data_IF_965692497685
#
_entry.id   IF_965692497685
#
_cell.length_a   1.000
_cell.length_b   1.000
_cell.length_c   1.000
_cell.angle_alpha   90.00
_cell.angle_beta   90.00
_cell.angle_gamma   90.00
#
_symmetry.space_group_name_H-M   'P 1'
#
loop_
_entity.id
_entity.type
_entity.pdbx_description
1 polymer ?
#
# COMPACT_ATOMS: atom_id res chain seq x y z
N UNK A 1 -6.54 13.53 -0.98
CA UNK A 1 -5.80 11.85 -0.83
C UNK A 1 -4.94 11.99 -1.98
N UNK A 2 -3.67 11.51 -1.88
CA UNK A 2 -2.91 11.35 -2.73
C UNK A 2 -3.50 10.18 -4.14
N UNK A 3 -2.94 10.53 -4.97
CA UNK A 3 -2.89 10.11 -6.27
C UNK A 3 -2.12 8.83 -6.40
N UNK A 4 -2.95 7.50 -6.59
CA UNK A 4 -2.34 6.29 -6.59
C UNK A 4 -2.42 5.55 -7.70
N UNK A 5 -3.51 6.13 -8.92
CA UNK A 5 -3.72 5.48 -10.08
C UNK A 5 -3.84 6.64 -10.94
N UNK A 6 -2.84 6.53 -12.58
CA UNK A 6 -3.20 7.67 -13.58
C UNK A 6 -3.93 6.38 -14.25
N UNK A 7 -4.88 7.50 -14.74
CA UNK A 7 -5.72 7.59 -16.46
C UNK A 7 -4.72 7.87 -17.58
N UNK A 8 -4.39 6.82 -18.79
CA UNK A 8 -3.88 7.10 -19.76
C UNK A 8 -5.00 6.95 -20.66
N UNK A 9 -5.33 8.62 -20.81
CA UNK A 9 -6.11 8.96 -21.51
C UNK A 9 -6.30 8.73 -23.12
N UNK A 10 -5.70 8.38 -23.62
CA UNK A 10 -5.38 8.06 -25.36
C UNK A 10 -5.96 6.41 -24.80
N UNK A 11 -5.40 5.77 -24.40
CA UNK A 11 -6.23 4.16 -24.27
C UNK A 11 -7.42 3.94 -23.45
N UNK A 12 -8.43 5.03 -23.08
CA UNK A 12 -9.31 4.66 -22.68
C UNK A 12 -10.75 5.19 -23.51
N UNK A 13 -11.20 4.21 -24.00
CA UNK A 13 -12.24 3.94 -24.84
C UNK A 13 -13.96 3.97 -24.09
N UNK A 14 -13.97 4.75 -23.10
CA UNK A 14 -14.91 5.33 -22.26
C UNK A 14 -15.91 3.63 -21.92
N UNK A 15 -16.00 2.78 -22.28
CA UNK A 15 -16.36 1.40 -21.87
C UNK A 15 -17.15 1.16 -20.72
N UNK A 16 -16.87 2.36 -19.21
CA UNK A 16 -17.37 1.96 -17.89
C UNK A 16 -17.24 0.91 -16.94
N UNK A 17 -16.05 0.11 -17.35
CA UNK A 17 -15.75 -1.57 -16.35
C UNK A 17 -15.42 -0.92 -15.12
N UNK A 18 -14.40 0.23 -15.33
CA UNK A 18 -13.69 0.62 -14.11
C UNK A 18 -14.97 1.19 -13.28
N UNK A 19 -16.08 1.77 -13.80
CA UNK A 19 -17.12 1.99 -12.77
C UNK A 19 -18.10 0.97 -12.37
N UNK A 20 -18.31 0.36 -12.99
CA UNK A 20 -19.18 -0.84 -12.91
C UNK A 20 -18.56 -1.77 -11.30
N UNK A 21 -17.26 -2.27 -11.23
CA UNK A 21 -16.55 -2.96 -10.33
C UNK A 21 -15.99 -1.73 -9.04
N UNK A 22 -16.27 -0.95 -9.17
CA UNK A 22 -15.59 0.36 -8.06
C UNK A 22 -16.78 -0.04 -7.15
N UNK A 23 -16.18 -0.36 -5.88
CA UNK A 23 -17.07 -0.41 -4.87
C UNK A 23 -17.42 0.81 -4.12
N UNK A 24 -17.10 2.01 -3.81
CA UNK A 24 -17.15 3.49 -3.77
C UNK A 24 -18.10 3.98 -4.98
N UNK A 25 -18.41 3.20 -6.27
CA UNK A 25 -19.08 3.80 -6.91
C UNK A 25 -19.06 5.31 -7.84
N UNK A 26 -18.89 6.47 -6.80
CA UNK A 26 -19.15 8.32 -7.22
C UNK A 26 -17.73 8.12 -7.86
N UNK A 27 -16.13 7.37 -7.31
CA UNK A 27 -14.94 8.27 -7.54
C UNK A 27 -14.51 7.91 -9.12
N UNK A 28 -15.25 7.33 -10.06
CA UNK A 28 -14.64 7.11 -10.97
C UNK A 28 -15.95 7.96 -12.15
N UNK A 29 -16.03 9.07 -12.81
CA UNK A 29 -17.00 9.61 -13.41
C UNK A 29 -16.12 9.46 -15.46
N UNK A 30 -17.46 8.65 -15.95
CA UNK A 30 -17.39 8.88 -17.25
C UNK A 30 -18.10 9.86 -17.83
N UNK A 31 -18.67 10.69 -17.56
CA UNK A 31 -19.26 11.28 -18.43
C UNK A 31 -18.69 12.48 -19.47
N UNK A 32 -17.45 13.00 -19.47
CA UNK A 32 -16.33 13.04 -20.64
C UNK A 32 -15.81 11.93 -21.45
N UNK A 33 -14.89 12.42 -22.33
CA UNK A 33 -14.28 11.64 -23.29
C UNK A 33 -13.55 10.42 -22.91
N UNK A 34 -13.15 10.54 -21.77
CA UNK A 34 -12.24 9.33 -20.92
C UNK A 34 -13.28 8.77 -19.68
N UNK A 35 -12.94 7.80 -18.54
CA UNK A 35 -13.34 7.79 -17.16
C UNK A 35 -12.37 8.41 -16.20
N UNK A 36 -12.67 9.99 -15.90
CA UNK A 36 -12.05 10.67 -15.08
C UNK A 36 -11.64 9.61 -13.12
N UNK A 37 -11.02 10.16 -12.68
CA UNK A 37 -11.04 9.41 -11.49
C UNK A 37 -11.13 11.10 -10.24
N UNK A 38 -11.86 11.21 -9.31
CA UNK A 38 -12.21 11.78 -8.13
C UNK A 38 -11.42 11.29 -7.16
N UNK A 39 -9.97 11.87 -7.35
CA UNK A 39 -9.42 11.17 -6.10
C UNK A 39 -9.68 11.34 -4.64
N UNK A 40 -10.12 12.36 -4.44
CA UNK A 40 -10.84 12.88 -2.82
C UNK A 40 -11.63 11.05 -2.84
N UNK A 41 -12.51 10.92 -3.47
CA UNK A 41 -13.07 9.85 -3.63
C UNK A 41 -12.60 8.08 -3.67
N UNK A 42 -11.44 8.50 -4.10
CA UNK A 42 -11.02 7.35 -4.76
C UNK A 42 -10.12 6.59 -3.05
N UNK A 43 -10.92 5.03 -2.78
CA UNK A 43 -10.23 4.35 -1.70
C UNK A 43 -8.89 3.91 -1.97
N UNK A 44 -8.54 3.94 -3.13
CA UNK A 44 -6.97 3.50 -3.75
C UNK A 44 -6.87 1.23 -3.89
N UNK A 45 -8.11 1.11 -3.75
CA UNK A 45 -8.45 -0.30 -3.81
C UNK A 45 -7.72 -1.13 -5.15
N UNK A 46 -7.74 -0.61 -5.87
CA UNK A 46 -7.01 -1.28 -7.20
C UNK A 46 -7.99 -2.21 -8.34
N UNK A 47 -9.65 -1.98 -8.27
CA UNK A 47 -10.19 -3.31 -9.15
C UNK A 47 -10.62 -2.64 -9.92
N UNK A 48 -10.02 -1.02 -10.53
CA UNK A 48 -10.53 -0.18 -11.93
C UNK A 48 -9.29 -1.12 -12.58
N UNK A 49 -7.84 -0.96 -11.76
CA UNK A 49 -6.90 -1.84 -12.64
C UNK A 49 -6.61 -2.65 -13.42
N UNK A 50 -8.09 -4.12 -12.39
CA UNK A 50 -7.72 -5.61 -12.83
C UNK A 50 -8.96 -5.55 -13.85
N UNK A 51 -9.98 -4.32 -13.65
CA UNK A 51 -11.06 -4.45 -14.35
C UNK A 51 -10.91 -3.89 -15.95
N UNK A 52 -9.62 -3.11 -16.80
CA UNK A 52 -9.27 -2.23 -17.32
C UNK A 52 -8.78 -3.37 -18.43
N UNK A 53 -9.18 -3.61 -19.36
CA UNK A 53 -8.48 -4.39 -20.50
C UNK A 53 -7.88 -4.14 -21.68
N UNK A 54 -8.25 -2.12 -21.75
CA UNK A 54 -7.48 -1.32 -22.10
C UNK A 54 -6.16 -0.59 -21.56
N UNK A 55 -5.89 -1.09 -20.94
CA UNK A 55 -4.60 -0.31 -20.08
C UNK A 55 -4.76 1.10 -20.20
N UNK A 56 -5.50 1.74 -19.90
CA UNK A 56 -6.05 3.03 -19.54
C UNK A 56 -5.86 2.97 -18.06
N UNK A 57 -5.80 2.45 -17.37
CA UNK A 57 -5.13 2.60 -15.66
C UNK A 57 -4.54 1.93 -15.11
N UNK A 58 -2.91 2.78 -15.03
CA UNK A 58 -1.72 2.68 -14.58
C UNK A 58 -1.96 2.96 -12.69
N UNK A 59 -0.74 2.36 -11.79
CA UNK A 59 -0.23 2.63 -11.05
C UNK A 59 0.69 3.56 -11.17
N UNK A 60 0.54 4.20 -9.88
CA UNK A 60 1.77 5.40 -9.66
C UNK A 60 2.32 4.87 -8.85
N UNK A 61 3.96 4.02 -9.35
CA UNK A 61 4.37 3.28 -8.38
C UNK A 61 6.24 4.40 -8.18
N UNK A 62 7.06 3.97 -7.18
CA UNK A 62 8.00 5.10 -7.06
C UNK A 62 9.18 3.91 -7.73
N UNK A 63 9.40 3.19 -8.64
CA UNK A 63 9.98 1.81 -9.20
C UNK A 63 11.35 2.85 -9.86
N UNK A 64 11.15 4.51 -10.60
CA UNK A 64 11.99 5.27 -11.09
C UNK A 64 12.63 5.41 -9.78
N UNK A 65 12.56 5.98 -8.74
CA UNK A 65 13.16 6.37 -7.44
C UNK A 65 13.95 5.29 -7.29
N UNK A 66 13.16 4.52 -6.74
CA UNK A 66 13.72 2.76 -6.44
C UNK A 66 15.58 2.88 -7.70
N UNK A 67 15.74 2.82 -8.86
CA UNK A 67 16.70 2.57 -9.88
C UNK A 67 17.17 3.77 -9.64
N UNK A 68 16.74 5.17 -9.31
CA UNK A 68 17.32 6.34 -9.68
C UNK A 68 18.52 6.08 -7.91
N UNK A 69 18.34 5.27 -7.01
CA UNK A 69 18.25 5.52 -5.73
C UNK A 69 19.67 4.12 -5.76
N UNK A 70 19.47 3.64 -6.43
CA UNK A 70 20.29 2.58 -6.85
C UNK A 70 21.38 3.16 -7.32
N UNK A 71 21.68 3.69 -8.44
CA UNK A 71 22.15 4.53 -9.57
C UNK A 71 23.48 4.70 -8.42
N UNK A 72 21.96 5.98 -7.55
CA UNK A 72 23.35 7.02 -6.59
C UNK A 72 24.06 6.30 -5.65
N UNK A 73 23.86 5.25 -5.96
CA UNK A 73 24.88 3.79 -4.34
C UNK A 73 24.33 4.70 -3.32
N UNK A 74 22.83 5.03 -3.06
CA UNK A 74 22.47 5.03 -2.01
C UNK A 74 22.06 3.70 -0.99
N UNK A 75 22.33 3.60 0.46
CA UNK A 75 21.75 2.51 1.05
C UNK A 75 20.81 2.73 1.79
N UNK A 76 20.41 1.14 1.05
CA UNK A 76 18.49 0.99 0.92
C UNK A 76 18.73 -0.39 1.63
N UNK A 77 17.46 -0.26 2.62
CA UNK A 77 16.84 -1.73 2.96
C UNK A 77 15.52 -2.04 2.53
N UNK A 78 15.10 -2.93 2.43
CA UNK A 78 13.95 -3.24 1.78
C UNK A 78 13.12 -4.24 3.23
N UNK A 79 11.44 -3.43 2.94
CA UNK A 79 10.63 -4.46 3.62
C UNK A 79 9.75 -5.11 2.76
N UNK A 80 9.14 -6.16 3.00
CA UNK A 80 8.87 -6.85 1.76
C UNK A 80 7.28 -7.05 2.21
N UNK A 81 6.44 -7.10 2.23
CA UNK A 81 4.78 -7.72 2.24
C UNK A 81 5.19 -9.53 1.92
N UNK A 82 4.77 -10.43 2.99
CA UNK A 82 4.66 -11.62 2.60
C UNK A 82 3.84 -12.50 1.35
N UNK A 83 2.69 -11.76 0.71
CA UNK A 83 2.25 -11.55 -0.38
C UNK A 83 2.74 -11.56 -1.72
N UNK A 84 4.26 -11.04 -1.65
CA UNK A 84 4.95 -10.91 -3.00
C UNK A 84 5.25 -12.36 -2.78
N UNK A 85 5.55 -13.29 -1.90
CA UNK A 85 5.75 -14.59 -2.52
C UNK A 85 4.60 -15.69 -3.25
N UNK A 86 3.58 -15.52 -3.08
CA UNK A 86 2.65 -15.55 -4.07
C UNK A 86 2.53 -15.04 -5.43
N UNK A 87 2.93 -13.96 -6.02
CA UNK A 87 3.13 -13.13 -7.23
C UNK A 87 4.69 -14.01 -7.80
N UNK A 88 5.75 -14.41 -7.23
CA UNK A 88 7.12 -14.95 -7.01
C UNK A 88 6.82 -16.47 -7.00
N UNK A 89 5.49 -17.25 -6.14
CA UNK A 89 5.99 -18.69 -5.73
C UNK A 89 7.30 -19.77 -6.43
N UNK A 90 7.50 -19.95 -7.21
CA UNK A 90 8.55 -20.81 -7.17
C UNK A 90 9.82 -19.92 -7.42
N UNK A 91 10.24 -18.68 -7.31
CA UNK A 91 11.24 -17.65 -7.47
C UNK A 91 11.39 -16.25 -6.75
N UNK A 92 10.69 -16.62 -5.68
CA UNK A 92 10.92 -15.76 -4.96
C UNK A 92 12.47 -15.63 -3.60
N UNK A 93 13.43 -16.34 -3.65
CA UNK A 93 14.57 -16.69 -3.23
C UNK A 93 14.96 -15.87 -4.37
N UNK A 94 14.59 -16.06 -5.76
CA UNK A 94 15.89 -15.40 -6.56
C UNK A 94 15.17 -13.83 -6.87
N UNK A 95 14.32 -13.12 -6.28
CA UNK A 95 13.92 -12.42 -6.32
C UNK A 95 14.57 -11.41 -5.05
N UNK A 96 15.09 -11.54 -3.90
CA UNK A 96 15.84 -11.88 -2.81
C UNK A 96 16.71 -11.37 -3.58
N UNK A 97 17.90 -12.29 -4.15
CA UNK A 97 18.70 -12.49 -4.86
C UNK A 97 19.18 -11.13 -5.51
N UNK A 98 17.96 -11.39 -6.50
CA UNK A 98 18.21 -9.48 -7.28
C UNK A 98 18.10 -8.34 -7.01
N UNK A 99 17.27 -8.30 -5.02
CA UNK A 99 17.29 -6.79 -4.98
C UNK A 99 18.93 -6.72 -3.96
N UNK A 100 19.42 -7.87 -3.73
CA UNK A 100 20.80 -8.43 -3.08
C UNK A 100 21.61 -7.76 -4.33
N UNK A 101 21.65 -8.21 -5.38
CA UNK A 101 22.67 -8.03 -6.62
C UNK A 101 22.36 -6.32 -6.99
N UNK A 102 21.54 -5.75 -6.65
CA UNK A 102 20.71 -4.06 -7.09
C UNK A 102 21.79 -3.13 -5.56
N UNK A 103 22.28 -4.02 -4.70
CA UNK A 103 23.15 -3.63 -3.91
C UNK A 103 21.75 -2.63 -2.53
N UNK A 104 20.62 -3.69 -2.37
CA UNK A 104 19.84 -3.56 -0.89
C UNK A 104 20.27 -4.48 -0.29
N UNK A 105 20.87 -3.59 1.11
CA UNK A 105 21.61 -4.37 2.18
C UNK A 105 21.07 -5.50 3.12
N UNK A 106 19.83 -4.95 3.15
CA UNK A 106 18.70 -6.13 4.05
C UNK A 106 17.92 -5.80 3.60
N UNK A 107 17.14 -7.41 3.50
CA UNK A 107 15.28 -7.45 3.32
C UNK A 107 15.10 -7.80 4.54
N UNK A 108 13.79 -7.12 4.88
CA UNK A 108 12.67 -7.89 6.34
C UNK A 108 11.65 -7.91 5.97
N UNK A 109 11.09 -9.03 5.85
CA UNK A 109 9.47 -9.31 6.31
C UNK A 109 9.01 -8.89 7.15
N UNK A 110 7.50 -8.88 6.58
CA UNK A 110 6.49 -8.34 7.12
C UNK A 110 5.70 -9.05 8.65
N UNK A 111 5.73 -10.02 8.41
CA UNK A 111 5.29 -11.20 9.13
C UNK A 111 5.40 -10.86 10.23
N UNK A 112 6.92 -10.32 10.87
CA UNK A 112 7.01 -9.93 12.61
C UNK A 112 6.30 -8.61 12.94
N UNK A 113 6.01 -7.72 12.18
CA UNK A 113 5.28 -6.55 12.47
C UNK A 113 4.13 -6.72 12.25
N UNK A 114 3.64 -7.95 11.27
CA UNK A 114 1.39 -8.35 11.66
C UNK A 114 1.92 -8.84 13.31
N UNK A 115 2.47 -9.61 13.93
CA UNK A 115 2.50 -10.06 14.96
C UNK A 115 2.16 -9.05 16.29
N UNK A 116 3.10 -8.24 15.74
CA UNK A 116 3.25 -6.83 16.61
C UNK A 116 1.81 -5.78 16.35
N UNK A 117 1.18 -5.69 15.74
CA UNK A 117 0.07 -5.09 15.13
C UNK A 117 -1.25 -6.09 15.80
N UNK A 118 -1.67 -7.59 16.19
CA UNK A 118 -1.91 -8.29 16.66
C UNK A 118 -1.73 -7.96 18.20
N UNK A 119 -0.44 -7.95 18.79
CA UNK A 119 -0.55 -7.05 20.28
C UNK A 119 -1.47 -6.34 20.54
N UNK A 120 -0.85 -5.21 19.30
CA UNK A 120 -1.26 -3.78 19.81
C UNK A 120 -2.75 -4.03 20.08
N UNK A 121 -3.67 -4.42 18.79
CA UNK A 121 -5.25 -4.81 19.06
C UNK A 121 -5.31 -5.58 20.09
N UNK A 122 -5.06 -7.11 20.86
CA UNK A 122 -5.49 -7.34 21.88
C UNK A 122 -5.13 -6.45 23.35
N UNK A 123 -4.21 -5.70 23.24
CA UNK A 123 -3.84 -4.57 24.58
C UNK A 123 -5.13 -3.21 24.16
N UNK A 124 -5.28 -3.11 23.38
CA UNK A 124 -6.40 -1.83 23.19
C UNK A 124 -7.74 -2.52 23.68
N UNK A 125 -7.83 -3.83 23.09
CA UNK A 125 -9.25 -4.76 23.45
C UNK A 125 -9.15 -4.75 25.05
N UNK A 126 -7.89 -5.19 25.49
CA UNK A 126 -8.07 -5.52 27.21
C UNK A 126 -7.96 -4.54 28.08
N UNK A 127 -7.38 -3.17 27.38
CA UNK A 127 -7.62 -2.01 28.25
C UNK A 127 -8.55 -1.64 28.05
N UNK A 128 -9.17 -1.41 26.98
CA UNK A 128 -10.02 -0.13 26.58
C UNK A 128 -11.56 -0.69 26.71
N UNK A 129 -11.82 -2.17 26.24
CA UNK A 129 -13.38 -2.46 26.61
C UNK A 129 -13.82 -2.01 25.36
N UNK A 130 -13.60 -1.92 23.89
CA UNK A 130 -14.29 -1.27 23.04
C UNK A 130 -15.29 -2.23 22.60
N UNK A 131 -16.84 -2.26 22.44
CA UNK A 131 -17.53 -2.15 21.55
C UNK A 131 -17.83 -3.18 20.54
N UNK A 132 -16.81 -2.48 19.77
CA UNK A 132 -16.03 -3.30 18.52
C UNK A 132 -14.57 -2.72 18.25
N UNK A 133 -14.01 -3.18 17.41
CA UNK A 133 -12.84 -3.03 17.07
C UNK A 133 -13.02 -3.18 15.08
N UNK A 134 -12.31 -1.78 14.55
CA UNK A 134 -11.98 -2.36 12.60
C UNK A 134 -10.87 -2.40 12.87
N UNK A 135 -10.14 -3.78 12.51
CA UNK A 135 -8.92 -3.58 12.00
C UNK A 135 -8.26 -2.77 11.08
N UNK A 136 -6.79 -2.14 11.01
CA UNK A 136 -6.97 -1.30 9.65
C UNK A 136 -5.43 -1.49 8.83
N UNK A 137 -5.03 -2.75 9.16
CA UNK A 137 -4.31 -3.04 8.32
C UNK A 137 -4.03 -3.09 6.66
N UNK A 138 -5.16 -2.55 6.15
CA UNK A 138 -5.41 -2.08 5.05
C UNK A 138 -6.28 -0.46 4.57
N UNK A 139 -4.98 -0.19 4.11
CA UNK A 139 -5.34 2.05 3.66
C UNK A 139 -6.86 1.96 3.48
N UNK A 140 -6.80 1.07 2.40
CA UNK A 140 -8.46 1.00 1.53
C UNK A 140 -9.50 1.13 2.64
N UNK A 141 -9.26 0.35 3.65
CA UNK A 141 -10.14 0.53 4.70
C UNK A 141 -10.28 1.03 5.16
N UNK A 142 -9.47 2.15 5.67
CA UNK A 142 -8.85 3.02 6.64
C UNK A 142 -9.68 4.12 5.35
N UNK A 143 -9.25 4.84 4.86
CA UNK A 143 -10.09 5.55 3.79
C UNK A 143 -11.31 5.11 3.40
N UNK A 144 -12.13 4.37 3.02
CA UNK A 144 -13.58 3.99 2.84
C UNK A 144 -14.27 4.73 4.30
N UNK A 145 -13.64 4.29 5.41
CA UNK A 145 -14.38 4.55 6.79
C UNK A 145 -14.22 6.56 6.68
N UNK A 146 -12.71 6.74 6.73
CA UNK A 146 -12.44 8.33 6.53
C UNK A 146 -13.25 8.82 5.58
N UNK A 147 -13.72 8.75 4.02
CA UNK A 147 -14.29 8.92 3.35
C UNK A 147 -15.81 9.17 3.32
N UNK A 148 -16.42 7.99 3.67
CA UNK A 148 -17.32 7.63 3.59
C UNK A 148 -18.43 7.20 4.81
N UNK A 149 -17.52 6.54 5.70
CA UNK A 149 -18.29 6.61 7.14
C UNK A 149 -17.64 6.87 8.51
N UNK A 150 -17.29 8.98 8.28
CA UNK A 150 -16.68 9.35 9.35
C UNK A 150 -16.95 8.54 11.03
N UNK A 151 -18.60 8.32 11.32
CA UNK A 151 -19.09 7.78 12.27
C UNK A 151 -18.47 6.84 13.07
N UNK A 152 -17.85 5.52 11.86
CA UNK A 152 -16.94 4.63 12.02
C UNK A 152 -15.15 4.73 12.69
N UNK A 153 -14.53 5.87 12.17
CA UNK A 153 -13.11 6.17 12.90
C UNK A 153 -13.19 5.86 14.13
N UNK A 154 -13.92 6.05 15.10
CA UNK A 154 -14.48 5.69 16.69
C UNK A 154 -13.43 4.06 17.06
N UNK A 155 -14.21 3.65 15.56
CA UNK A 155 -13.90 1.81 16.33
C UNK A 155 -12.39 1.10 15.18
N UNK A 156 -12.15 2.11 14.55
CA UNK A 156 -10.66 1.61 13.93
C UNK A 156 -9.86 1.58 15.03
N UNK A 157 -8.65 0.26 14.87
CA UNK A 157 -7.90 0.32 15.98
C UNK A 157 -6.54 1.34 16.17
N UNK A 158 -6.29 1.98 16.82
CA UNK A 158 -5.22 2.73 17.51
C UNK A 158 -3.98 1.98 17.15
N UNK A 159 -3.38 1.22 15.76
CA UNK A 159 -2.60 0.73 16.17
C UNK A 159 -1.86 0.90 14.72
N UNK A 160 -0.15 1.05 14.76
CA UNK A 160 0.32 0.92 13.52
C UNK A 160 0.37 -0.57 12.46
N UNK A 161 -0.06 0.11 11.47
CA UNK A 161 0.11 -1.38 10.31
C UNK A 161 1.17 -2.15 10.25
N UNK A 162 1.31 -3.43 9.83
CA UNK A 162 2.34 -4.50 10.37
C UNK A 162 3.60 -3.62 9.47
N UNK A 163 3.79 -3.14 8.38
CA UNK A 163 4.69 -2.10 7.89
C UNK A 163 5.05 -1.06 8.17
N UNK A 164 4.12 -0.37 8.97
CA UNK A 164 5.04 0.36 9.54
C UNK A 164 5.25 -0.12 11.31
N UNK A 165 5.45 -0.90 12.13
CA UNK A 165 5.91 -1.82 13.06
C UNK A 165 7.39 -2.22 12.23
N UNK A 166 7.05 -2.90 10.82
CA UNK A 166 8.30 -2.93 11.02
C UNK A 166 9.70 -2.50 10.73
N UNK A 167 9.05 -1.09 9.79
CA UNK A 167 9.57 -0.07 9.83
C UNK A 167 10.26 0.54 11.09
N UNK A 168 9.34 1.00 12.39
CA UNK A 168 10.09 1.42 13.52
C UNK A 168 10.77 0.87 13.88
N UNK A 169 10.60 -0.65 13.95
CA UNK A 169 11.86 -1.88 14.08
C UNK A 169 12.96 -1.50 13.26
N UNK A 170 13.00 -1.78 12.28
CA UNK A 170 14.41 -1.45 11.79
C UNK A 170 15.09 -0.24 12.44
N UNK A 171 14.35 0.95 12.24
CA UNK A 171 14.86 2.23 12.77
C UNK A 171 15.00 2.54 14.23
N UNK A 172 14.68 1.59 15.32
CA UNK A 172 14.88 1.51 17.21
C UNK A 172 15.74 0.34 17.01
N UNK A 173 15.59 -0.71 16.42
CA UNK A 173 16.45 -1.79 17.38
C UNK A 173 17.53 -2.24 15.86
N UNK A 174 17.78 -1.56 14.73
CA UNK A 174 18.99 -1.90 13.95
C UNK A 174 19.95 -0.65 13.22
N UNK A 175 20.32 -0.26 14.23
CA UNK A 175 21.12 0.97 14.23
C UNK A 175 22.09 1.34 13.34
N UNK A 176 22.45 0.13 12.55
CA UNK A 176 23.46 -0.10 11.33
C UNK A 176 22.76 0.19 10.21
N UNK A 177 21.55 0.30 10.35
CA UNK A 177 20.36 0.68 9.19
C UNK A 177 19.23 1.83 9.31
N UNK A 178 19.73 2.63 10.61
CA UNK A 178 18.15 3.67 10.89
C UNK A 178 18.45 4.40 10.12
N UNK A 179 19.66 5.10 9.37
CA UNK A 179 19.28 6.08 8.32
C UNK A 179 19.82 5.81 7.00
N UNK A 180 19.19 4.28 6.76
CA UNK A 180 19.45 3.95 5.61
C UNK A 180 17.39 4.03 4.67
N UNK A 181 17.43 4.18 3.51
CA UNK A 181 16.02 4.56 2.93
C UNK A 181 15.52 3.00 2.63
N UNK A 182 14.03 3.15 3.11
CA UNK A 182 13.55 1.90 3.49
C UNK A 182 12.53 1.75 2.01
N UNK A 183 13.15 0.52 0.98
CA UNK A 183 12.14 0.01 -0.30
C UNK A 183 11.03 -0.46 0.28
N UNK A 184 10.00 -0.06 0.08
CA UNK A 184 9.00 -0.97 0.38
C UNK A 184 8.50 -1.34 -0.95
N UNK A 185 8.15 -3.22 -0.67
CA UNK A 185 7.32 -3.32 -1.48
C UNK A 185 6.07 -4.57 -1.52
N UNK A 186 4.96 -4.07 -2.00
CA UNK A 186 4.07 -4.65 -1.77
C UNK A 186 2.99 -5.02 -3.67
N UNK A 187 2.42 -5.89 -3.36
CA UNK A 187 1.50 -5.94 -4.17
C UNK A 187 -0.24 -4.66 -4.08
N UNK A 188 -0.26 -4.39 -2.95
CA UNK A 188 -1.27 -3.92 -2.33
C UNK A 188 -1.31 -2.03 -2.89
N UNK A 189 -1.93 -1.14 -3.93
CA UNK A 189 -1.90 -0.02 -4.48
C UNK A 189 -2.13 0.92 -3.02
N UNK A 190 -3.31 0.88 -2.20
CA UNK A 190 -3.35 1.72 -1.30
C UNK A 190 -2.15 1.46 -0.67
N UNK A 191 -1.30 1.07 -0.32
CA UNK A 191 0.02 1.29 0.44
C UNK A 191 0.68 1.81 0.26
N UNK A 192 0.64 2.58 -0.85
CA UNK A 192 1.60 3.94 -0.65
C UNK A 192 0.73 5.32 -0.28
N UNK A 193 -0.06 5.33 0.59
CA UNK A 193 -1.08 6.23 1.08
C UNK A 193 -0.42 6.25 2.46
N UNK A 194 -0.18 5.19 3.17
CA UNK A 194 0.28 4.79 4.50
C UNK A 194 1.61 5.12 4.56
N UNK A 195 2.20 6.28 3.64
CA UNK A 195 4.14 6.33 3.48
C UNK A 195 4.29 7.58 3.37
N UNK A 196 3.21 8.12 2.50
CA UNK A 196 3.40 9.62 2.08
C UNK A 196 3.28 10.51 2.98
N UNK A 197 2.80 10.53 4.32
CA UNK A 197 2.40 11.50 5.48
C UNK A 197 3.50 11.24 6.82
N UNK A 198 4.95 10.01 6.53
CA UNK A 198 5.78 9.63 7.80
C UNK A 198 6.90 10.36 7.18
#
# INVERSE_FOLDING_TARGET
>A
LSKLIQVVEENCVNCHRCISVCPVKFCNDGSGDHVAIHEDMCIGCGECLKACPHGARKIIDDFSLFLNAVKNREKIVAVIAPAIAAEFANSYLNFNGWLKSLGVLALFDVSFGAELTVKSYLEHIKNNKPKAVIAQPCPAIVSFVEIYHPELIKYLAPADSPMMHTIKLIKNYYPQYANHKVLIISPCVAKKREFEEV
#
